data_IF_608285050418
#
_entry.id   IF_608285050418
#
_cell.length_a   1.000
_cell.length_b   1.000
_cell.length_c   1.000
_cell.angle_alpha   90.00
_cell.angle_beta   90.00
_cell.angle_gamma   90.00
#
_symmetry.space_group_name_H-M   'P 1'
#
loop_
_entity.id
_entity.type
_entity.pdbx_description
1 polymer ?
#
# COMPACT_ATOMS: atom_id res chain seq x y z
N UNK A 1 -5.69 6.59 -23.98
CA UNK A 1 -5.63 7.32 -22.52
C UNK A 1 -4.61 6.30 -21.46
N UNK A 2 -3.53 6.85 -20.72
CA UNK A 2 -3.03 6.06 -19.68
C UNK A 2 -3.38 6.40 -18.44
N UNK A 3 -3.69 5.28 -17.18
CA UNK A 3 -4.28 5.51 -15.63
C UNK A 3 -2.89 5.42 -15.00
N UNK A 4 -2.34 6.43 -14.87
CA UNK A 4 -0.72 6.98 -14.14
C UNK A 4 -1.33 7.64 -12.55
N UNK A 5 -2.75 8.55 -13.03
CA UNK A 5 -2.81 9.19 -11.85
C UNK A 5 -3.90 8.42 -10.80
N UNK A 6 -3.96 8.59 -9.72
CA UNK A 6 -4.98 7.80 -8.43
C UNK A 6 -6.07 9.06 -8.05
N UNK A 7 -7.17 8.58 -7.26
CA UNK A 7 -7.84 9.84 -6.83
C UNK A 7 -8.08 10.54 -7.67
N UNK A 8 -9.12 11.19 -6.69
CA UNK A 8 -10.03 12.46 -7.60
C UNK A 8 -9.86 13.83 -7.12
N UNK A 9 -10.28 14.04 -6.05
CA UNK A 9 -10.06 15.33 -4.99
C UNK A 9 -8.87 15.13 -4.51
N UNK A 10 -8.13 14.54 -3.78
CA UNK A 10 -6.77 13.68 -3.62
C UNK A 10 -6.18 13.58 -4.51
N UNK A 11 -5.26 13.34 -5.42
CA UNK A 11 -4.54 12.88 -6.30
C UNK A 11 -3.08 13.09 -6.65
N UNK A 12 -2.76 11.84 -6.81
CA UNK A 12 -1.44 12.02 -7.45
C UNK A 12 -1.31 11.13 -8.78
N UNK A 13 -0.28 12.15 -9.45
CA UNK A 13 0.15 11.30 -10.54
C UNK A 13 1.75 10.61 -10.46
N UNK A 14 2.15 9.43 -10.89
CA UNK A 14 3.13 9.12 -10.55
C UNK A 14 3.97 8.93 -11.76
N UNK A 15 5.74 8.91 -11.72
CA UNK A 15 6.12 8.93 -13.39
C UNK A 15 7.37 8.25 -12.91
N UNK A 16 8.04 8.01 -13.96
CA UNK A 16 9.58 7.17 -13.75
C UNK A 16 9.78 5.86 -13.63
N UNK A 17 10.41 5.57 -14.26
CA UNK A 17 11.14 3.99 -14.02
C UNK A 17 12.32 3.38 -12.80
N UNK A 18 12.37 1.98 -12.70
CA UNK A 18 12.91 1.82 -11.46
C UNK A 18 14.44 1.96 -12.00
N UNK A 19 14.96 2.19 -13.07
CA UNK A 19 16.28 2.34 -13.39
C UNK A 19 15.85 3.46 -14.54
N UNK A 20 15.76 4.28 -14.40
CA UNK A 20 15.41 5.67 -14.32
C UNK A 20 16.48 6.46 -14.20
N UNK A 21 16.75 8.08 -14.18
CA UNK A 21 17.37 8.50 -13.41
C UNK A 21 16.48 9.23 -12.61
N UNK A 22 15.18 9.28 -12.10
CA UNK A 22 14.42 9.34 -10.97
C UNK A 22 12.72 8.82 -10.92
N UNK A 23 12.25 8.59 -9.65
CA UNK A 23 10.92 8.48 -9.99
C UNK A 23 10.12 9.29 -9.36
N UNK A 24 8.79 9.96 -9.17
CA UNK A 24 8.46 10.69 -8.45
C UNK A 24 7.02 10.47 -8.53
N UNK A 25 6.18 11.81 -8.08
CA UNK A 25 5.02 12.01 -8.24
C UNK A 25 4.13 13.43 -7.85
N UNK A 26 3.38 13.85 -8.59
CA UNK A 26 2.75 15.75 -8.66
C UNK A 26 1.70 14.74 -7.48
N UNK A 27 1.29 15.58 -6.76
CA UNK A 27 0.64 15.28 -5.17
C UNK A 27 -0.79 16.52 -5.74
N UNK A 28 -1.83 16.40 -6.25
CA UNK A 28 -2.74 17.68 -6.39
C UNK A 28 -4.44 17.54 -5.28
N UNK A 29 -4.76 18.72 -5.12
CA UNK A 29 -6.11 18.51 -4.04
C UNK A 29 -5.77 18.61 -3.14
N UNK A 30 -4.44 18.79 -1.94
CA UNK A 30 -4.09 18.84 -0.97
C UNK A 30 -4.42 19.96 -0.60
N UNK A 31 -5.36 20.08 1.00
CA UNK A 31 -6.21 21.26 1.17
C UNK A 31 -4.29 22.35 1.70
N UNK A 32 -4.96 23.61 1.57
CA UNK A 32 -3.50 24.83 2.28
C UNK A 32 -3.58 24.60 3.58
N UNK A 33 -2.06 25.12 4.21
CA UNK A 33 -1.76 25.42 5.73
C UNK A 33 -1.35 23.87 6.21
N UNK A 34 -1.37 23.19 5.55
CA UNK A 34 -1.25 21.82 6.11
C UNK A 34 0.55 21.77 6.81
N UNK A 35 0.68 21.30 8.10
CA UNK A 35 1.98 21.36 8.23
C UNK A 35 2.65 20.16 7.58
N UNK A 36 3.75 20.44 7.25
CA UNK A 36 4.51 19.40 5.79
C UNK A 36 5.71 19.55 5.97
N UNK A 37 6.70 18.58 5.90
CA UNK A 37 8.50 18.89 5.81
C UNK A 37 9.03 17.60 5.06
N UNK A 38 10.03 17.55 4.79
CA UNK A 38 10.82 16.32 4.00
C UNK A 38 11.05 15.45 5.00
N UNK A 39 11.43 15.52 6.42
CA UNK A 39 11.30 14.75 6.89
C UNK A 39 10.39 13.80 7.90
N UNK A 40 9.32 14.28 7.38
CA UNK A 40 7.98 13.69 7.70
C UNK A 40 7.74 12.63 6.67
N UNK A 41 7.52 13.01 5.70
CA UNK A 41 7.71 11.96 4.07
C UNK A 41 8.83 10.77 4.33
N UNK A 42 10.17 11.60 4.45
CA UNK A 42 11.14 10.54 4.84
C UNK A 42 10.86 9.02 5.78
N UNK A 43 10.35 10.01 6.99
CA UNK A 43 9.55 8.86 8.08
C UNK A 43 9.35 7.77 7.44
N UNK A 44 8.33 8.07 6.59
CA UNK A 44 7.27 6.63 6.15
C UNK A 44 8.56 5.93 4.84
N UNK A 45 8.88 7.11 4.10
CA UNK A 45 10.02 6.08 2.72
C UNK A 45 10.37 5.14 3.61
N UNK A 46 11.32 5.84 4.91
CA UNK A 46 12.45 4.58 5.57
C UNK A 46 11.95 3.76 5.81
N UNK A 47 10.36 3.46 6.25
CA UNK A 47 9.82 1.94 6.71
C UNK A 47 9.79 1.01 5.17
N UNK A 48 9.67 1.93 4.17
CA UNK A 48 9.30 0.79 2.80
C UNK A 48 10.79 0.56 2.57
N UNK A 49 11.57 1.41 2.53
CA UNK A 49 12.93 1.52 1.36
C UNK A 49 13.44 0.24 1.38
N UNK A 50 14.09 -0.49 0.68
CA UNK A 50 15.07 -1.08 0.06
C UNK A 50 15.90 -1.69 1.01
N UNK A 51 16.78 -2.93 1.60
CA UNK A 51 18.12 -3.13 2.12
C UNK A 51 17.57 -2.49 4.06
N UNK A 52 16.51 -2.30 4.36
CA UNK A 52 16.33 -2.12 6.01
C UNK A 52 16.69 -3.72 7.11
N UNK A 53 16.54 -4.39 5.94
CA UNK A 53 17.05 -6.14 6.96
C UNK A 53 17.79 -6.84 6.44
N UNK A 54 18.69 -7.51 6.94
CA UNK A 54 18.96 -8.88 6.02
C UNK A 54 17.78 -9.58 5.22
N UNK A 55 16.85 -9.62 5.50
CA UNK A 55 15.81 -10.37 4.71
C UNK A 55 14.82 -9.71 3.53
N UNK A 56 15.12 -8.20 3.33
CA UNK A 56 14.62 -7.47 2.61
C UNK A 56 16.01 -7.87 1.01
N UNK A 57 15.90 -6.80 -0.13
CA UNK A 57 16.61 -7.30 -1.39
C UNK A 57 17.98 -6.12 -0.92
N UNK A 58 18.71 -6.84 -1.24
CA UNK A 58 20.32 -6.49 -1.40
C UNK A 58 20.83 -4.73 -1.92
N UNK A 59 19.45 -4.28 -2.69
CA UNK A 59 19.83 -2.39 -3.10
C UNK A 59 19.77 -1.77 -2.01
N UNK A 60 20.64 -0.95 -2.57
CA UNK A 60 20.74 0.11 -1.50
C UNK A 60 20.42 1.73 -2.26
N UNK A 61 18.75 1.85 -1.78
CA UNK A 61 17.95 3.28 -1.80
C UNK A 61 17.94 3.90 -0.81
N UNK A 62 19.05 5.07 -0.72
CA UNK A 62 17.88 5.86 0.41
C UNK A 62 16.70 6.61 0.73
N UNK A 63 15.87 6.07 -0.48
CA UNK A 63 14.85 6.73 -1.00
C UNK A 63 14.87 8.79 -0.66
N UNK A 64 15.63 9.21 -0.39
CA UNK A 64 15.89 10.61 -0.08
C UNK A 64 14.87 11.44 -1.31
N UNK A 65 13.71 12.06 -0.36
CA UNK A 65 12.80 13.05 -1.06
C UNK A 65 12.95 14.25 -0.88
N UNK A 66 12.68 14.99 -2.17
CA UNK A 66 12.47 16.57 -2.29
C UNK A 66 11.29 16.51 -2.67
N UNK A 67 10.80 17.66 -1.93
CA UNK A 67 9.27 18.87 -2.08
C UNK A 67 10.45 19.44 -3.30
N UNK A 68 9.36 19.77 -4.25
CA UNK A 68 9.80 20.69 -5.40
C UNK A 68 8.98 21.80 -5.66
N UNK A 69 8.16 22.00 -4.91
CA UNK A 69 7.05 22.74 -5.23
C UNK A 69 5.40 22.02 -4.54
N UNK A 70 4.81 23.21 -4.22
CA UNK A 70 3.32 23.26 -3.15
C UNK A 70 3.77 23.38 -1.51
N UNK A 71 5.07 23.49 -0.93
CA UNK A 71 5.61 23.57 -0.13
C UNK A 71 5.70 25.42 0.57
N UNK A 72 5.41 25.83 1.38
CA UNK A 72 6.32 27.24 1.99
C UNK A 72 5.83 27.38 2.73
N UNK A 73 7.14 28.64 3.98
CA UNK A 73 7.46 28.48 5.15
C UNK A 73 6.57 29.44 5.18
N UNK A 74 5.14 29.26 5.94
CA UNK A 74 4.78 30.57 6.89
C UNK A 74 5.27 31.36 7.84
N UNK A 75 5.38 32.74 7.11
CA UNK A 75 5.82 33.92 8.57
C UNK A 75 5.65 33.99 9.52
N UNK A 76 4.14 33.66 9.84
CA UNK A 76 3.55 34.19 11.05
C UNK A 76 3.73 32.92 12.00
N UNK A 77 3.78 31.38 11.33
CA UNK A 77 3.98 30.37 12.51
C UNK A 77 5.49 29.96 12.23
N UNK A 78 6.52 30.52 11.30
CA UNK A 78 7.57 29.91 11.18
C UNK A 78 7.42 28.21 10.53
N UNK A 79 6.45 27.49 10.45
CA UNK A 79 5.91 26.43 9.98
C UNK A 79 6.48 26.13 8.51
N UNK A 80 6.70 25.05 7.81
CA UNK A 80 6.40 24.77 6.48
C UNK A 80 5.06 24.13 6.31
N UNK A 81 4.47 24.51 5.27
CA UNK A 81 2.53 24.16 5.64
C UNK A 81 2.38 24.10 3.73
N UNK A 82 1.18 23.46 3.59
CA UNK A 82 1.10 23.14 1.69
C UNK A 82 0.28 24.59 1.68
N UNK A 83 0.24 24.50 0.18
CA UNK A 83 -0.54 26.01 -0.54
C UNK A 83 -1.39 25.91 -0.84
N UNK A 84 -1.98 24.67 -0.88
CA UNK A 84 -3.28 24.08 -2.19
C UNK A 84 -3.01 23.99 -3.21
N UNK A 85 -1.59 24.11 -3.52
CA UNK A 85 -1.25 23.61 -5.29
C UNK A 85 -0.47 22.90 -5.27
N UNK A 86 -0.26 22.01 -6.40
CA UNK A 86 0.36 21.00 -6.84
C UNK A 86 1.73 20.90 -5.91
N UNK A 87 2.12 19.44 -5.14
CA UNK A 87 3.38 18.99 -4.36
C UNK A 87 4.10 18.26 -5.51
N UNK A 88 4.99 18.90 -6.11
CA UNK A 88 5.73 17.91 -6.84
C UNK A 88 6.94 17.11 -5.78
N UNK A 89 7.11 15.81 -5.22
CA UNK A 89 8.07 14.87 -4.67
C UNK A 89 8.73 13.78 -5.96
N UNK A 90 10.14 14.42 -5.52
CA UNK A 90 11.15 13.54 -6.38
C UNK A 90 12.33 12.73 -5.51
N UNK A 91 13.08 11.64 -6.09
CA UNK A 91 13.07 10.27 -5.65
C UNK A 91 14.10 9.81 -6.39
N UNK A 92 15.46 10.31 -6.21
CA UNK A 92 16.41 10.11 -7.70
C UNK A 92 17.00 8.52 -7.24
N UNK A 93 17.19 7.47 -8.36
CA UNK A 93 17.63 6.17 -8.22
C UNK A 93 19.19 6.48 -8.23
N UNK A 94 19.82 5.56 -7.20
CA UNK A 94 21.32 5.91 -6.91
C UNK A 94 21.71 4.66 -7.18
N UNK A 95 20.89 3.30 -6.89
CA UNK A 95 21.75 2.08 -6.85
C UNK A 95 21.29 1.19 -8.04
N UNK A 96 21.27 1.67 -9.20
CA UNK A 96 20.56 0.63 -10.06
C UNK A 96 22.07 -0.30 -10.60
N UNK A 97 21.64 -1.32 -11.27
CA UNK A 97 22.34 -1.77 -11.62
C UNK A 97 22.16 -3.11 -12.99
N UNK A 98 21.56 -1.89 -14.06
CA UNK A 98 21.40 -2.62 -16.01
C UNK A 98 21.96 -3.55 -15.74
N UNK A 99 23.33 -3.76 -15.60
CA UNK A 99 23.92 -5.02 -15.91
C UNK A 99 23.38 -6.46 -15.54
N UNK A 100 22.59 -6.46 -14.48
CA UNK A 100 21.86 -7.70 -13.96
C UNK A 100 21.13 -8.07 -14.55
N UNK A 101 20.63 -7.83 -15.99
CA UNK A 101 19.35 -7.90 -16.70
C UNK A 101 19.51 -8.44 -18.05
N UNK A 102 21.03 -8.12 -18.26
CA UNK A 102 21.40 -8.21 -19.63
C UNK A 102 21.17 -9.92 -20.28
N UNK A 103 21.46 -10.83 -19.25
CA UNK A 103 21.06 -12.12 -20.05
C UNK A 103 19.23 -12.64 -19.97
N UNK A 104 18.71 -11.76 -19.10
CA UNK A 104 17.44 -11.96 -19.80
C UNK A 104 16.46 -10.68 -20.61
N UNK A 105 16.96 -10.38 -20.99
CA UNK A 105 16.64 -9.30 -21.80
C UNK A 105 15.69 -9.37 -23.12
N UNK A 106 16.14 -10.59 -23.44
CA UNK A 106 15.09 -10.84 -24.72
C UNK A 106 13.95 -12.52 -23.97
N UNK A 107 14.12 -12.64 -22.83
CA UNK A 107 13.59 -14.16 -22.37
C UNK A 107 12.14 -13.23 -21.34
N UNK A 108 11.11 -13.65 -21.58
CA UNK A 108 10.00 -13.40 -20.40
C UNK A 108 10.23 -13.83 -19.10
N UNK A 109 10.08 -12.92 -17.86
CA UNK A 109 9.94 -13.78 -16.74
C UNK A 109 8.54 -14.41 -16.07
N UNK A 110 8.46 -15.90 -15.98
CA UNK A 110 7.11 -16.04 -15.99
C UNK A 110 6.71 -15.76 -14.53
N UNK A 111 5.71 -15.26 -14.32
CA UNK A 111 4.86 -14.79 -12.97
C UNK A 111 5.22 -12.72 -13.26
N UNK A 112 5.35 -12.02 -14.23
CA UNK A 112 6.50 -11.01 -14.35
C UNK A 112 5.68 -10.45 -15.28
N UNK A 113 5.37 -8.99 -15.67
CA UNK A 113 4.74 -7.94 -16.56
C UNK A 113 5.20 -8.10 -17.73
N UNK A 114 6.59 -8.60 -17.90
CA UNK A 114 7.43 -8.10 -19.18
C UNK A 114 6.53 -8.01 -20.76
N UNK A 115 5.75 -9.63 -20.49
CA UNK A 115 4.84 -10.35 -21.58
C UNK A 115 3.65 -9.40 -21.83
N UNK A 116 3.08 -8.55 -20.74
CA UNK A 116 2.20 -8.11 -21.01
C UNK A 116 2.58 -6.39 -21.08
N UNK A 117 3.16 -6.24 -20.95
CA UNK A 117 3.97 -4.53 -21.25
C UNK A 117 4.06 -4.59 -23.22
N UNK A 118 5.17 -5.72 -23.33
CA UNK A 118 5.29 -5.72 -24.71
C UNK A 118 3.75 -5.96 -25.66
N UNK A 119 2.93 -6.93 -25.25
CA UNK A 119 1.72 -7.01 -26.06
C UNK A 119 1.19 -5.63 -25.76
N UNK A 120 0.63 -4.91 -24.86
CA UNK A 120 0.54 -3.75 -24.77
C UNK A 120 0.74 -2.88 -25.36
N UNK A 121 2.15 -2.30 -25.24
CA UNK A 121 2.90 -1.52 -25.27
C UNK A 121 3.45 -1.35 -26.49
N UNK A 122 4.05 -2.59 -26.97
CA UNK A 122 4.97 -3.05 -28.16
C UNK A 122 6.53 -2.93 -27.66
N UNK A 123 6.60 -2.48 -26.45
CA UNK A 123 8.34 -2.15 -25.86
C UNK A 123 7.98 -1.96 -24.19
N UNK A 124 8.79 -2.38 -23.50
CA UNK A 124 8.84 -2.38 -22.39
C UNK A 124 10.22 -2.09 -21.55
N UNK A 125 10.65 -1.46 -20.24
CA UNK A 125 12.18 -1.19 -20.10
C UNK A 125 12.72 -2.76 -19.39
N UNK A 126 13.67 -3.75 -19.73
CA UNK A 126 13.65 -4.49 -19.30
C UNK A 126 14.51 -4.88 -18.20
N UNK A 127 15.05 -3.88 -17.86
CA UNK A 127 16.06 -3.44 -16.41
C UNK A 127 14.80 -3.55 -15.37
N UNK A 128 15.19 -4.14 -14.08
CA UNK A 128 14.23 -4.02 -13.29
C UNK A 128 12.71 -3.80 -12.99
N UNK A 129 12.28 -4.40 -14.59
CA UNK A 129 11.10 -4.10 -14.97
C UNK A 129 9.86 -2.81 -14.72
N UNK A 130 10.99 -2.18 -14.83
CA UNK A 130 10.39 -0.34 -15.50
C UNK A 130 9.24 -0.04 -14.49
N UNK A 131 7.89 0.38 -14.70
CA UNK A 131 7.13 1.21 -14.14
C UNK A 131 5.94 0.01 -13.69
N UNK A 132 6.75 -1.47 -13.86
CA UNK A 132 5.27 -2.56 -13.03
C UNK A 132 7.11 -2.62 -11.98
N UNK A 133 8.24 -2.24 -11.42
CA UNK A 133 8.55 -2.54 -10.28
C UNK A 133 7.76 -2.05 -9.25
N UNK A 134 8.36 -2.87 -7.94
CA UNK A 134 8.07 -2.35 -6.75
C UNK A 134 8.71 -0.96 -6.34
N UNK A 135 9.45 -0.71 -7.29
CA UNK A 135 10.32 0.87 -7.06
C UNK A 135 9.23 1.78 -6.76
N UNK A 136 8.06 1.47 -7.69
CA UNK A 136 7.63 2.88 -8.08
C UNK A 136 6.35 2.46 -6.82
N UNK A 137 6.03 1.98 -5.97
CA UNK A 137 5.61 2.59 -4.42
C UNK A 137 6.09 2.94 -3.70
N UNK A 138 7.71 3.89 -3.71
CA UNK A 138 8.01 4.31 -3.40
C UNK A 138 7.43 6.12 -3.37
N UNK A 139 6.37 6.39 -4.43
CA UNK A 139 5.91 7.38 -4.50
C UNK A 139 4.50 7.19 -4.28
N UNK A 140 3.91 6.47 -3.93
CA UNK A 140 2.81 5.96 -3.59
C UNK A 140 3.31 6.32 -1.53
N UNK A 141 4.13 6.02 -1.09
CA UNK A 141 4.34 5.90 0.08
C UNK A 141 4.80 7.43 0.83
N UNK A 142 5.12 8.26 -0.05
CA UNK A 142 5.42 9.65 -0.16
C UNK A 142 3.48 10.34 -0.46
N UNK A 143 3.22 10.29 -1.23
CA UNK A 143 1.73 10.68 -1.31
C UNK A 143 1.06 10.91 -0.06
N UNK A 144 0.88 8.98 0.29
CA UNK A 144 0.16 8.59 2.05
C UNK A 144 0.92 9.72 2.98
N UNK A 145 1.96 9.90 2.98
CA UNK A 145 2.31 10.60 4.12
C UNK A 145 1.73 12.39 4.01
N UNK A 146 1.44 12.95 2.97
CA UNK A 146 0.29 13.93 3.06
C UNK A 146 -0.82 13.67 3.39
N UNK A 147 -1.39 12.38 2.88
CA UNK A 147 -3.00 12.02 2.97
C UNK A 147 -3.08 11.52 4.10
N UNK A 148 -2.12 11.17 5.02
CA UNK A 148 -2.59 11.03 6.74
C UNK A 148 -3.04 12.67 7.38
N UNK A 149 -2.61 13.32 6.78
CA UNK A 149 -2.77 14.65 7.32
C UNK A 149 -4.26 15.60 7.09
N UNK A 150 -4.56 14.77 6.20
CA UNK A 150 -5.82 15.37 5.53
C UNK A 150 -7.12 15.06 6.37
N UNK A 151 -7.31 13.83 7.00
CA UNK A 151 -8.19 13.22 7.46
C UNK A 151 -7.85 13.67 9.28
N UNK A 152 -8.42 14.55 9.94
CA UNK A 152 -8.31 14.73 11.26
C UNK A 152 -8.69 13.60 12.48
N UNK A 153 -7.42 13.22 13.21
CA UNK A 153 -7.25 12.45 13.96
C UNK A 153 -7.60 11.13 12.97
N UNK A 154 -7.19 10.66 12.04
CA UNK A 154 -6.85 9.24 11.68
C UNK A 154 -5.19 8.77 11.67
N UNK A 155 -5.89 7.65 12.29
CA UNK A 155 -4.74 6.61 12.57
C UNK A 155 -4.50 5.49 11.78
N UNK A 156 -3.56 5.23 10.97
CA UNK A 156 -3.73 3.85 9.67
C UNK A 156 -2.47 2.72 9.93
N UNK A 157 -2.65 1.45 10.30
CA UNK A 157 -1.50 1.08 10.80
C UNK A 157 -2.03 -0.36 10.00
N UNK A 158 -0.44 -1.44 9.65
CA UNK A 158 -0.71 -2.16 8.86
C UNK A 158 0.36 -3.46 9.83
N UNK A 159 0.08 -4.65 9.69
CA UNK A 159 0.79 -5.67 10.37
C UNK A 159 0.89 -6.68 9.07
N UNK A 160 1.99 -7.76 8.94
CA UNK A 160 2.28 -8.83 8.16
C UNK A 160 1.45 -9.90 8.87
N UNK A 161 0.42 -10.77 8.30
CA UNK A 161 -0.25 -11.74 9.45
C UNK A 161 -0.36 -12.74 9.16
N UNK A 162 0.39 -13.00 7.91
CA UNK A 162 0.82 -14.29 7.19
C UNK A 162 1.98 -14.42 6.30
N UNK A 163 3.08 -15.36 6.29
CA UNK A 163 3.95 -15.72 5.63
C UNK A 163 4.21 -17.54 5.29
N UNK A 164 3.80 -17.38 3.97
CA UNK A 164 3.72 -18.79 3.38
C UNK A 164 2.11 -19.42 4.29
N UNK A 165 2.89 -20.58 5.10
CA UNK A 165 1.83 -21.30 5.76
C UNK A 165 1.63 -20.77 7.22
N UNK A 166 2.42 -20.10 7.46
CA UNK A 166 3.01 -19.57 9.00
C UNK A 166 1.62 -18.19 9.26
N UNK A 167 0.95 -18.34 9.98
CA UNK A 167 -0.16 -17.17 10.43
C UNK A 167 0.04 -16.83 11.80
N UNK A 168 -0.60 -15.74 12.05
CA UNK A 168 -0.55 -15.08 12.94
C UNK A 168 -2.00 -15.41 14.18
N UNK A 169 -1.60 -16.10 15.93
CA UNK A 169 -2.21 -15.93 16.19
C UNK A 169 -2.76 -14.60 16.86
N UNK A 170 -4.43 -14.95 17.02
CA UNK A 170 -5.01 -12.97 17.31
C UNK A 170 -4.94 -13.49 18.64
N UNK A 171 -4.55 -13.96 19.36
CA UNK A 171 -4.21 -14.64 20.50
C UNK A 171 -3.31 -13.71 21.36
N UNK A 172 -2.36 -13.55 20.30
CA UNK A 172 -1.24 -12.47 20.87
C UNK A 172 -0.95 -11.50 20.19
N UNK A 173 -2.01 -10.90 19.38
CA UNK A 173 -1.84 -10.09 18.97
C UNK A 173 -1.30 -8.35 19.83
N UNK A 174 -0.10 -7.83 19.11
CA UNK A 174 0.35 -6.58 19.80
C UNK A 174 1.09 -5.99 18.91
N UNK A 175 0.25 -4.33 18.83
CA UNK A 175 0.57 -3.68 17.74
C UNK A 175 1.67 -3.06 18.31
N UNK A 176 2.51 -3.13 19.02
CA UNK A 176 3.60 -2.38 19.55
C UNK A 176 4.59 -3.07 18.97
N UNK A 177 4.50 -4.53 18.85
CA UNK A 177 5.34 -5.50 18.41
C UNK A 177 5.84 -5.36 16.68
N UNK A 178 4.94 -4.46 16.06
CA UNK A 178 4.74 -4.87 14.82
C UNK A 178 5.92 -3.58 14.05
N UNK A 179 6.53 -2.65 15.43
CA UNK A 179 7.84 -1.64 14.78
C UNK A 179 8.92 -2.27 15.29
N UNK A 180 9.03 -3.36 15.98
CA UNK A 180 10.12 -4.21 16.92
C UNK A 180 10.93 -5.15 16.61
N UNK A 181 10.39 -5.54 15.25
CA UNK A 181 10.78 -6.69 14.23
C UNK A 181 10.77 -6.70 12.94
N UNK A 182 11.54 -6.91 11.95
CA UNK A 182 12.08 -6.89 10.63
C UNK A 182 10.99 -6.85 9.79
N UNK A 183 9.98 -7.62 10.11
CA UNK A 183 8.54 -8.23 9.35
C UNK A 183 7.29 -7.19 9.68
N UNK A 184 7.52 -6.59 10.22
CA UNK A 184 6.16 -6.16 10.80
C UNK A 184 5.53 -6.74 11.24
N UNK A 185 5.11 -8.10 12.25
CA UNK A 185 4.12 -8.62 12.76
C UNK A 185 3.68 -8.29 14.03
N UNK A 186 2.85 -8.36 14.04
CA UNK A 186 2.37 -8.18 15.64
C UNK A 186 2.45 -9.64 16.53
N UNK A 187 2.86 -10.49 16.21
CA UNK A 187 3.54 -11.28 17.65
C UNK A 187 4.74 -11.62 17.32
N UNK A 188 5.47 -11.68 18.22
CA UNK A 188 6.47 -11.48 18.81
C UNK A 188 7.32 -12.80 18.62
N UNK A 189 6.36 -14.24 18.47
CA UNK A 189 7.25 -15.48 18.79
C UNK A 189 6.89 -16.15 16.97
N UNK A 190 5.48 -15.37 16.34
CA UNK A 190 5.55 -16.03 15.03
C UNK A 190 6.76 -14.80 14.35
N UNK A 191 6.98 -14.00 14.74
CA UNK A 191 8.39 -12.80 13.99
C UNK A 191 9.44 -13.98 13.96
N UNK A 192 10.14 -14.34 14.98
CA UNK A 192 11.01 -15.30 14.85
C UNK A 192 10.91 -16.75 13.67
N UNK A 193 9.56 -17.41 14.08
CA UNK A 193 9.13 -18.24 13.03
C UNK A 193 9.33 -17.98 11.82
N UNK A 194 9.33 -16.45 11.69
CA UNK A 194 9.14 -16.16 9.76
C UNK A 194 10.68 -15.72 9.87
N UNK A 195 11.74 -15.67 10.47
CA UNK A 195 12.93 -15.65 10.44
C UNK A 195 13.89 -16.71 9.75
N UNK A 196 13.25 -17.79 10.17
CA UNK A 196 13.72 -19.42 10.74
C UNK A 196 13.43 -19.82 8.84
N UNK A 197 11.64 -19.28 8.81
CA UNK A 197 11.03 -19.82 7.84
C UNK A 197 11.63 -19.13 6.16
N UNK A 198 12.12 -17.64 6.08
CA UNK A 198 12.30 -17.18 5.14
C UNK A 198 14.18 -17.47 5.25
N UNK A 199 14.96 -18.15 5.69
CA UNK A 199 16.73 -17.88 5.48
C UNK A 199 15.82 -19.52 5.11
N UNK A 200 14.86 -20.50 5.38
CA UNK A 200 15.42 -21.51 4.77
C UNK A 200 14.58 -21.51 3.14
N UNK A 201 13.96 -20.61 2.72
CA UNK A 201 13.02 -20.11 1.41
C UNK A 201 14.29 -19.78 0.65
N UNK A 202 15.28 -18.67 1.25
CA UNK A 202 16.18 -17.98 0.20
C UNK A 202 17.14 -18.92 -0.14
N UNK A 203 17.60 -19.74 0.99
CA UNK A 203 18.90 -20.86 0.72
C UNK A 203 18.23 -21.93 -0.05
N UNK A 204 17.03 -22.17 -0.48
CA UNK A 204 16.55 -22.72 -1.64
C UNK A 204 16.22 -21.97 -2.75
N UNK A 205 16.72 -20.62 -3.01
CA UNK A 205 16.72 -19.46 -4.31
C UNK A 205 14.79 -19.25 -4.56
N UNK A 206 14.68 -19.74 -3.36
CA UNK A 206 13.18 -19.20 -4.00
C UNK A 206 12.49 -18.29 -3.24
N UNK A 207 10.93 -17.99 -3.28
CA UNK A 207 10.37 -16.56 -2.54
C UNK A 207 8.97 -17.31 -2.08
N UNK A 208 8.40 -16.40 -1.50
CA UNK A 208 6.85 -17.06 -0.70
C UNK A 208 6.36 -15.73 -0.54
N UNK A 209 5.10 -15.84 -0.62
CA UNK A 209 3.75 -14.18 -0.28
C UNK A 209 3.74 -14.53 0.84
N UNK A 210 2.72 -13.68 1.19
CA UNK A 210 2.19 -13.20 2.51
C UNK A 210 0.82 -12.66 2.21
N UNK A 211 0.28 -12.60 3.65
CA UNK A 211 -1.01 -11.11 3.67
C UNK A 211 -0.71 -10.55 4.71
N UNK A 212 -1.02 -9.39 4.67
CA UNK A 212 -1.04 -7.93 5.03
C UNK A 212 -2.68 -7.92 5.27
N UNK A 213 -2.61 -7.48 6.80
CA UNK A 213 -3.84 -6.50 7.58
C UNK A 213 -3.61 -5.05 7.86
N UNK A 214 -4.88 -4.16 7.04
CA UNK A 214 -4.37 -2.82 7.01
C UNK A 214 -5.59 -2.68 8.22
N UNK A 215 -5.67 -1.69 9.16
CA UNK A 215 -6.72 -0.67 9.74
C UNK A 215 -6.20 0.37 9.83
N UNK A 216 -7.43 0.94 9.83
CA UNK A 216 -7.56 2.67 9.48
C UNK A 216 -8.80 2.81 11.33
N UNK A 217 -8.35 3.54 11.73
CA UNK A 217 -9.09 4.59 13.19
C UNK A 217 -9.14 5.87 12.92
N UNK A 218 -10.07 6.51 13.49
CA UNK A 218 -10.40 7.80 13.72
C UNK A 218 -11.27 8.38 12.50
N UNK A 219 -11.60 7.32 11.52
CA UNK A 219 -12.49 7.30 10.32
C UNK A 219 -13.68 8.20 10.59
N UNK A 220 -14.17 9.06 10.27
CA UNK A 220 -15.74 9.88 10.69
C UNK A 220 -16.40 8.90 9.11
N UNK A 221 -17.87 8.61 10.26
CA UNK A 221 -18.90 8.13 9.76
C UNK A 221 -19.25 8.41 8.42
N UNK A 222 -19.82 8.26 7.44
CA UNK A 222 -20.48 9.28 6.15
C UNK A 222 -19.45 9.11 5.27
N UNK A 223 -17.97 8.29 4.92
CA UNK A 223 -17.06 8.72 4.00
C UNK A 223 -17.75 7.55 3.02
N UNK A 224 -17.60 7.43 1.57
CA UNK A 224 -18.07 6.96 0.80
C UNK A 224 -18.72 7.14 0.09
N UNK A 225 -19.73 6.84 -1.09
CA UNK A 225 -21.04 7.19 -1.70
C UNK A 225 -21.55 5.29 -2.58
N UNK A 226 -22.90 5.79 -2.11
CA UNK A 226 -23.74 4.53 -2.97
C UNK A 226 -23.88 5.02 -4.96
N UNK A 227 -23.47 4.32 -5.44
CA UNK A 227 -23.21 2.79 -6.16
C UNK A 227 -22.18 2.60 -6.36
N UNK A 228 -21.00 3.97 -7.30
CA UNK A 228 -20.12 3.22 -8.00
C UNK A 228 -18.83 4.44 -7.39
N UNK A 229 -19.01 4.52 -6.49
CA UNK A 229 -18.01 5.47 -5.35
C UNK A 229 -17.77 4.40 -3.89
N UNK A 230 -18.15 3.48 -3.76
CA UNK A 230 -18.33 2.63 -2.43
C UNK A 230 -16.79 2.40 -1.98
N UNK A 231 -16.99 2.82 -0.50
CA UNK A 231 -15.43 3.20 0.07
C UNK A 231 -14.68 1.95 0.18
N UNK A 232 -15.79 0.67 0.30
CA UNK A 232 -14.75 -0.75 0.20
C UNK A 232 -14.36 -0.92 -1.13
N UNK A 233 -14.87 -1.09 -2.25
CA UNK A 233 -14.88 -0.77 -3.59
C UNK A 233 -13.06 -0.12 -3.83
N UNK A 234 -13.38 1.00 -3.38
CA UNK A 234 -12.27 1.86 -3.50
C UNK A 234 -11.11 1.62 -2.88
N UNK A 235 -11.36 1.13 -1.77
CA UNK A 235 -10.13 0.91 -0.96
C UNK A 235 -9.58 -1.12 -1.43
N UNK A 236 -10.77 -1.71 -1.59
CA UNK A 236 -10.34 -2.90 -2.65
C UNK A 236 -9.44 -2.74 -4.04
N UNK A 237 -9.42 -1.76 -3.97
CA UNK A 237 -9.07 -1.27 -6.27
C UNK A 237 -7.90 -0.66 -5.77
N UNK A 238 -7.42 -0.29 -4.70
CA UNK A 238 -5.86 0.92 -4.15
C UNK A 238 -5.51 -0.16 -3.59
N UNK A 239 -6.06 -1.18 -2.91
CA UNK A 239 -4.76 -2.45 -2.70
C UNK A 239 -4.48 -3.69 -3.35
N UNK A 240 -5.40 -3.61 -4.12
CA UNK A 240 -5.53 -4.77 -5.46
C UNK A 240 -4.08 -3.86 -6.38
N UNK A 241 -4.37 -2.51 -7.13
CA UNK A 241 -3.17 -1.80 -7.46
C UNK A 241 -1.48 -2.21 -6.80
N UNK A 242 -1.59 -2.30 -5.55
CA UNK A 242 -0.39 -2.80 -5.28
C UNK A 242 0.25 -3.62 -5.81
N UNK A 243 1.56 -3.77 -6.37
CA UNK A 243 2.33 -4.81 -7.03
C UNK A 243 2.31 -6.35 -6.65
N UNK A 244 2.21 -7.34 -6.98
CA UNK A 244 1.89 -8.68 -6.73
C UNK A 244 0.65 -8.93 -5.87
N UNK A 245 -0.38 -8.06 -5.69
CA UNK A 245 -1.32 -8.33 -4.90
C UNK A 245 -2.19 -8.81 -5.87
N UNK A 246 -2.94 -10.11 -5.06
CA UNK A 246 -4.15 -11.07 -5.65
C UNK A 246 -5.39 -11.45 -5.41
N UNK A 247 -5.76 -11.15 -3.91
CA UNK A 247 -6.88 -10.66 -3.73
C UNK A 247 -6.86 -9.29 -2.38
N UNK A 248 -8.11 -9.18 -1.63
CA UNK A 248 -8.11 -8.50 -1.28
C UNK A 248 -9.47 -8.53 -0.41
N UNK A 249 -10.07 -8.59 1.05
CA UNK A 249 -11.16 -8.68 1.75
C UNK A 249 -11.29 -7.67 2.50
N UNK A 250 -12.06 -6.95 2.79
CA UNK A 250 -13.02 -6.08 3.72
C UNK A 250 -13.53 -6.49 4.93
N UNK A 251 -13.34 -6.11 5.99
CA UNK A 251 -13.80 -6.87 7.54
C UNK A 251 -13.10 -8.48 7.10
N UNK A 252 -14.34 -9.82 7.36
CA UNK A 252 -14.12 -10.76 7.56
C UNK A 252 -14.13 -11.53 6.11
N UNK A 253 -14.33 -10.81 4.99
CA UNK A 253 -14.12 -11.44 3.93
C UNK A 253 -14.61 -12.40 3.41
N UNK A 254 -13.88 -13.72 2.44
CA UNK A 254 -14.40 -14.65 1.97
C UNK A 254 -15.08 -15.38 3.85
N UNK A 255 -14.72 -15.29 5.00
CA UNK A 255 -15.12 -15.65 6.14
C UNK A 255 -16.99 -15.74 6.24
N UNK A 256 -17.32 -14.90 5.51
CA UNK A 256 -18.49 -14.33 5.70
C UNK A 256 -19.72 -15.37 4.92
N UNK A 257 -19.10 -16.44 3.95
CA UNK A 257 -19.98 -17.21 3.54
C UNK A 257 -20.14 -18.40 4.42
N UNK A 258 -19.56 -18.95 4.98
CA UNK A 258 -19.55 -19.57 6.27
C UNK A 258 -20.68 -19.14 7.31
N UNK A 259 -20.85 -18.06 7.34
CA UNK A 259 -21.82 -17.48 8.26
C UNK A 259 -23.45 -16.80 8.52
N UNK A 260 -23.76 -17.40 9.57
CA UNK A 260 -25.26 -17.23 9.43
C UNK A 260 -25.69 -15.97 9.48
N UNK A 261 -26.85 -15.23 8.72
CA UNK A 261 -27.23 -13.81 9.21
C UNK A 261 -27.22 -13.01 10.45
N UNK A 262 -27.51 -14.12 11.42
CA UNK A 262 -27.18 -13.68 12.83
C UNK A 262 -26.10 -13.61 13.41
N UNK A 263 -25.16 -13.77 12.91
CA UNK A 263 -23.77 -14.23 13.21
C UNK A 263 -22.95 -12.91 12.46
N UNK A 264 -23.05 -12.89 11.21
CA UNK A 264 -22.18 -11.80 10.42
C UNK A 264 -23.20 -10.54 10.73
N UNK A 265 -24.53 -10.33 11.53
CA UNK A 265 -24.95 -9.16 12.16
C UNK A 265 -23.86 -8.18 12.67
N UNK A 266 -23.58 -6.93 12.19
CA UNK A 266 -23.33 -6.15 13.34
C UNK A 266 -23.96 -5.34 14.19
N UNK A 267 -24.44 -6.03 15.27
CA UNK A 267 -25.53 -5.10 15.92
C UNK A 267 -25.32 -3.97 16.19
N UNK A 268 -26.45 -3.33 17.38
CA UNK A 268 -25.97 -1.97 17.40
C UNK A 268 -27.00 -1.87 18.97
N UNK A 269 -26.21 -0.54 19.63
CA UNK A 269 -26.61 -0.16 21.01
C UNK A 269 -26.33 0.99 21.00
N UNK A 270 -27.13 1.86 21.97
CA UNK A 270 -27.02 3.52 22.25
C UNK A 270 -26.03 3.20 23.26
N UNK A 271 -25.27 4.02 23.05
CA UNK A 271 -23.79 4.44 23.49
C UNK A 271 -24.20 5.45 25.19
N UNK A 272 -23.32 5.72 25.83
CA UNK A 272 -23.61 6.57 26.67
C UNK A 272 -23.51 8.22 26.35
N UNK A 273 -23.28 8.30 25.80
CA UNK A 273 -22.68 9.59 24.53
C UNK A 273 -23.72 9.78 24.24
N UNK A 274 -24.93 9.25 23.82
CA UNK A 274 -25.94 9.54 22.78
C UNK A 274 -25.93 8.71 20.90
N UNK A 275 -24.72 7.92 20.88
CA UNK A 275 -24.17 7.42 19.50
C UNK A 275 -24.76 6.22 19.62
N UNK A 276 -24.70 5.44 17.86
CA UNK A 276 -24.97 4.28 18.57
C UNK A 276 -23.40 3.67 18.71
N UNK A 277 -23.29 2.65 19.32
CA UNK A 277 -22.50 1.72 19.23
C UNK A 277 -22.72 0.03 18.92
N UNK A 278 -21.41 -0.13 17.96
CA UNK A 278 -21.60 -1.20 17.36
C UNK A 278 -21.24 -2.77 17.97
N UNK A 279 -21.63 -3.90 18.27
CA UNK A 279 -21.15 -5.16 19.18
C UNK A 279 -20.13 -5.89 18.71
N UNK A 280 -20.36 -5.97 16.83
CA UNK A 280 -19.16 -6.64 16.21
C UNK A 280 -18.39 -5.12 15.10
N UNK A 281 -17.50 -5.92 14.02
CA UNK A 281 -17.60 -5.61 13.27
C UNK A 281 -17.02 -6.37 11.87
N UNK A 282 -17.96 -7.00 11.51
CA UNK A 282 -17.99 -7.76 10.51
C UNK A 282 -17.92 -7.43 9.14
N UNK A 283 -18.15 -6.36 8.86
CA UNK A 283 -18.53 -5.91 7.45
C UNK A 283 -17.07 -4.97 7.50
N UNK A 284 -16.25 -4.64 8.29
CA UNK A 284 -14.93 -3.82 8.44
C UNK A 284 -14.99 -2.39 8.07
N UNK A 285 -16.15 -1.79 9.17
CA UNK A 285 -16.55 -0.73 9.43
C UNK A 285 -17.27 0.31 8.24
N UNK A 286 -17.78 -0.67 6.93
CA UNK A 286 -17.91 0.10 5.81
C UNK A 286 -19.52 -0.61 5.55
N UNK A 287 -20.86 0.09 5.69
CA UNK A 287 -21.84 -0.18 5.31
C UNK A 287 -22.63 0.30 4.25
N UNK A 288 -23.22 -0.95 3.41
CA UNK A 288 -23.47 0.02 1.63
C UNK A 288 -22.70 0.41 0.75
N UNK A 289 -21.40 0.55 1.30
CA UNK A 289 -20.43 1.48 0.50
C UNK A 289 -19.72 2.74 1.39
N UNK A 290 -20.67 3.05 3.11
CA UNK A 290 -20.44 4.09 3.65
C UNK A 290 -19.37 3.47 4.66
N UNK A 291 -18.38 4.54 5.33
CA UNK A 291 -18.28 4.43 6.86
C UNK A 291 -19.27 4.15 8.13
N UNK A 292 -19.06 3.55 9.11
CA UNK A 292 -19.82 3.59 9.69
C UNK A 292 -19.39 4.38 11.33
N UNK A 293 -18.00 4.60 11.03
CA UNK A 293 -17.11 5.07 12.51
C UNK A 293 -16.43 4.48 13.03
N UNK A 294 -16.77 2.72 12.83
CA UNK A 294 -16.00 1.72 13.12
C UNK A 294 -14.30 1.81 12.60
N UNK A 295 -13.55 0.72 13.02
CA UNK A 295 -12.08 0.93 12.56
C UNK A 295 -12.95 -0.35 11.00
N UNK A 296 -11.68 0.66 9.89
CA UNK A 296 -11.68 0.08 8.92
C UNK A 296 -10.93 -1.07 8.78
N UNK A 297 -11.40 -2.45 8.49
CA UNK A 297 -10.26 -3.26 8.30
C UNK A 297 -10.16 -3.87 7.15
N UNK A 298 -8.98 -4.35 6.59
CA UNK A 298 -9.06 -4.77 5.38
C UNK A 298 -7.36 -5.97 5.02
N UNK A 299 -7.88 -6.62 4.30
CA UNK A 299 -6.52 -7.97 4.07
C UNK A 299 -6.14 -8.21 2.69
N UNK A 300 -4.98 -8.58 2.14
CA UNK A 300 -4.88 -8.55 1.06
C UNK A 300 -3.72 -9.34 0.63
N UNK A 301 -3.68 -10.55 -0.47
CA UNK A 301 -2.74 -11.58 -0.16
C UNK A 301 -1.22 -11.05 -1.64
N UNK A 302 -0.60 -11.03 -1.10
CA UNK A 302 0.83 -10.93 -1.78
C UNK A 302 1.53 -12.06 -2.39
N UNK A 303 1.21 -12.16 -4.20
CA UNK A 303 1.99 -13.50 -4.55
C UNK A 303 3.35 -13.26 -3.78
N UNK A 304 4.19 -14.31 -4.06
CA UNK A 304 5.61 -14.62 -4.36
C UNK A 304 6.02 -14.29 -5.31
N UNK A 305 7.43 -13.37 -4.92
CA UNK A 305 8.03 -12.68 -6.59
C UNK A 305 8.50 -13.53 -7.66
N UNK A 306 8.31 -13.34 -8.66
CA UNK A 306 8.47 -14.15 -9.70
C UNK A 306 9.91 -14.31 -10.39
N UNK A 307 10.77 -13.49 -9.72
CA UNK A 307 12.54 -13.49 -9.65
C UNK A 307 13.08 -14.27 -8.33
N UNK A 308 13.76 -15.44 -9.09
CA UNK A 308 13.99 -16.88 -8.67
C UNK A 308 15.48 -17.13 -9.40
N UNK A 309 16.31 -18.22 -8.12
CA UNK A 309 17.40 -18.89 -8.83
C UNK A 309 17.08 -19.95 -9.25
N UNK A 310 15.86 -20.61 -9.52
CA UNK A 310 15.36 -21.95 -9.80
C UNK A 310 15.05 -21.87 -11.43
N UNK A 311 15.47 -22.43 -12.11
CA UNK A 311 15.08 -22.08 -13.75
C UNK A 311 13.89 -22.59 -13.80
N UNK A 312 13.57 -21.75 -14.85
CA UNK A 312 11.82 -21.52 -15.19
C UNK A 312 11.48 -21.99 -16.87
N UNK A 313 10.78 -22.76 -17.16
CA UNK A 313 9.95 -22.90 -18.37
C UNK A 313 9.91 -21.20 -18.68
N UNK A 314 10.21 -20.78 -20.50
CA UNK A 314 9.58 -19.69 -20.74
C UNK A 314 9.32 -19.49 -22.18
N UNK A 315 9.06 -18.87 -22.84
CA UNK A 315 9.85 -18.16 -24.37
C UNK A 315 10.40 -16.83 -24.48
N UNK A 316 10.87 -16.66 -25.46
CA UNK A 316 11.92 -15.70 -25.75
C UNK A 316 10.79 -14.67 -26.60
N UNK A 317 11.43 -13.30 -26.55
CA UNK A 317 10.55 -12.42 -27.42
C UNK A 317 10.31 -12.82 -29.23
N UNK A 318 11.41 -14.04 -29.40
CA UNK A 318 11.72 -14.42 -30.93
C UNK A 318 10.50 -15.43 -31.40
N UNK A 319 9.56 -15.67 -30.07
CA UNK A 319 8.76 -16.74 -30.07
C UNK A 319 9.29 -18.64 -29.86
N UNK A 320 10.33 -18.64 -29.01
CA UNK A 320 11.01 -19.67 -28.94
C UNK A 320 10.66 -20.37 -27.62
N UNK A 321 10.81 -21.01 -27.38
CA UNK A 321 10.47 -22.26 -26.18
C UNK A 321 12.29 -21.75 -25.59
N UNK A 322 12.11 -21.27 -24.49
CA UNK A 322 13.68 -20.76 -23.64
C UNK A 322 13.35 -21.20 -21.84
N UNK A 323 14.72 -21.43 -21.65
CA UNK A 323 14.90 -21.60 -20.17
C UNK A 323 15.32 -20.15 -19.30
N UNK A 324 14.49 -19.41 -18.13
CA UNK A 324 15.11 -18.51 -17.19
C UNK A 324 15.23 -19.10 -16.04
N UNK A 325 16.39 -18.17 -15.35
CA UNK A 325 16.56 -18.22 -14.02
C UNK A 325 16.98 -16.96 -13.26
N UNK A 326 16.40 -16.19 -12.95
CA UNK A 326 16.86 -14.75 -12.55
C UNK A 326 17.79 -14.50 -11.52
N UNK A 327 18.80 -14.36 -12.27
CA UNK A 327 20.05 -13.79 -10.66
C UNK A 327 19.66 -12.43 -10.66
N UNK A 328 19.88 -12.21 -9.30
CA UNK A 328 20.04 -10.38 -8.94
C UNK A 328 19.23 -10.35 -7.82
N UNK A 329 19.08 -8.43 -6.71
CA UNK A 329 18.94 -8.38 -5.82
C UNK A 329 17.12 -8.59 -5.32
N UNK A 330 16.54 -9.41 -5.27
CA UNK A 330 15.34 -9.20 -5.20
C UNK A 330 14.37 -9.98 -3.92
N UNK A 331 13.83 -9.34 -3.07
CA UNK A 331 13.36 -9.71 -1.87
C UNK A 331 12.83 -11.64 -1.90
N UNK A 332 13.13 -11.77 -1.19
CA UNK A 332 12.35 -13.09 -0.92
C UNK A 332 10.67 -13.44 -0.66
N UNK A 333 10.50 -11.90 0.27
CA UNK A 333 8.78 -11.87 0.78
C UNK A 333 8.94 -10.38 0.38
N UNK A 334 8.33 -10.06 -0.89
CA UNK A 334 7.97 -8.79 -1.30
C UNK A 334 6.48 -8.03 0.36
N UNK A 335 5.71 -8.91 0.61
CA UNK A 335 4.72 -8.78 1.26
C UNK A 335 5.55 -7.54 2.94
N UNK A 336 6.70 -8.01 3.18
CA UNK A 336 7.33 -6.94 3.96
C UNK A 336 7.01 -5.57 4.21
N UNK A 337 7.79 -4.84 2.80
CA UNK A 337 7.75 -3.50 2.17
C UNK A 337 6.30 -3.30 1.79
N UNK A 338 5.49 -4.28 1.38
CA UNK A 338 3.95 -4.27 1.34
C UNK A 338 3.51 -3.78 2.67
N UNK A 339 3.67 -3.50 3.50
CA UNK A 339 3.39 -2.95 4.98
C UNK A 339 2.80 -1.34 5.18
N UNK A 340 3.93 -1.12 4.76
CA UNK A 340 3.99 0.57 4.37
C UNK A 340 2.94 1.34 3.53
N UNK A 341 3.07 0.22 2.59
CA UNK A 341 2.47 0.88 1.29
C UNK A 341 0.91 0.37 1.24
N UNK A 342 0.56 -0.79 2.23
CA UNK A 342 -0.81 -0.78 2.34
C UNK A 342 -1.32 0.70 3.44
N UNK A 343 -0.58 1.02 4.38
CA UNK A 343 -0.80 2.21 5.32
C UNK A 343 -1.18 3.34 4.19
N UNK A 344 -0.13 3.88 3.13
CA UNK A 344 -0.32 4.77 2.43
C UNK A 344 -1.13 4.58 1.48
N UNK A 345 -1.84 3.45 1.36
CA UNK A 345 -3.14 3.56 -0.15
C UNK A 345 -3.68 3.65 0.56
N UNK A 346 -4.42 3.37 1.73
CA UNK A 346 -5.77 3.11 2.64
C UNK A 346 -6.08 4.55 3.30
N UNK A 347 -4.59 5.23 3.30
CA UNK A 347 -5.13 6.85 3.63
C UNK A 347 -5.16 7.98 2.35
N UNK A 348 -4.22 7.51 1.21
CA UNK A 348 -4.99 8.20 0.14
C UNK A 348 -6.60 7.73 -0.47
N UNK A 349 -7.20 6.47 -0.42
CA UNK A 349 -8.66 6.68 -0.41
C UNK A 349 -9.26 7.32 0.50
N UNK A 350 -9.30 7.34 1.55
CA UNK A 350 -9.78 7.79 3.35
C UNK A 350 -9.30 9.59 2.48
N UNK A 351 -8.66 10.30 2.31
CA UNK A 351 -8.41 11.50 2.07
C UNK A 351 -9.14 12.19 1.14
N UNK A 352 -9.35 11.11 -0.03
CA UNK A 352 -9.94 11.18 -1.24
C UNK A 352 -11.53 11.08 -0.75
N UNK A 353 -12.00 10.26 -0.17
CA UNK A 353 -13.04 10.31 0.10
C UNK A 353 -13.59 11.58 1.18
N UNK A 354 -12.89 11.42 1.71
CA UNK A 354 -12.83 12.85 2.82
C UNK A 354 -13.38 14.00 2.12
N UNK A 355 -12.39 14.68 1.54
CA UNK A 355 -12.68 15.75 0.48
C UNK A 355 -13.83 15.95 -0.85
N UNK A 356 -14.31 14.51 -1.11
CA UNK A 356 -15.48 14.47 -1.47
C UNK A 356 -16.61 14.30 -0.47
N UNK A 357 -16.67 14.25 0.57
CA UNK A 357 -17.75 14.01 1.66
C UNK A 357 -18.04 15.84 1.74
N UNK A 358 -16.62 16.56 2.43
CA UNK A 358 -16.79 18.28 2.60
C UNK A 358 -17.55 18.69 1.51
N UNK A 359 -16.96 18.13 0.28
CA UNK A 359 -17.52 18.99 -1.33
C UNK A 359 -19.08 18.48 -1.60
N UNK A 360 -19.88 17.28 -0.57
CA UNK A 360 -21.13 17.05 -1.15
C UNK A 360 -22.26 17.32 -0.38
N UNK A 361 -21.33 17.27 0.93
CA UNK A 361 -23.11 17.10 2.10
C UNK A 361 -22.06 18.83 3.10
N UNK A 362 -21.44 19.28 2.60
CA UNK A 362 -20.21 20.63 3.63
C UNK A 362 -20.60 20.55 5.08
N UNK A 363 -21.21 21.14 5.64
CA UNK A 363 -21.25 20.78 6.91
C UNK A 363 -22.78 20.48 7.68
N UNK A 364 -23.34 19.45 6.90
CA UNK A 364 -24.89 19.25 7.17
C UNK A 364 -24.57 17.96 8.48
N UNK A 365 -24.54 18.13 9.35
CA UNK A 365 -24.74 17.69 10.52
C UNK A 365 -24.58 16.27 10.21
N UNK A 366 -23.92 15.02 10.40
CA UNK A 366 -24.69 14.12 10.28
C UNK A 366 -25.21 13.69 11.94
N UNK A 367 -26.15 12.57 12.14
CA UNK A 367 -26.42 12.05 12.96
C UNK A 367 -27.06 12.35 13.91
N UNK A 368 -28.41 12.26 14.66
CA UNK A 368 -29.39 12.38 14.50
C UNK A 368 -29.72 14.25 15.32
N UNK A 369 -29.60 15.25 14.71
CA UNK A 369 -30.62 16.14 15.33
C UNK A 369 -31.75 16.04 16.18
N UNK A 370 -31.74 15.92 17.44
CA UNK A 370 -32.70 15.94 18.56
C UNK A 370 -33.86 16.61 17.64
N UNK A 371 -34.95 16.36 17.99
CA UNK A 371 -35.97 16.32 17.23
C UNK A 371 -36.85 18.11 18.20
#
# INVERSE_FOLDING_TARGET
MSFNTFGHMFRFTSFGESHGPAIGCVVDGCPPRIPLTVEEIQRELDRRRPGQSRFTTQRQEPDAVKIMSGVFTDETSGKQVTTGTPIMLLIENVDQRSKDYSEIKDKYRPGHAGYTYDIKYGIHDYRGGGRASARETAVRVAAGAIARKIVPGLSVRAALVQMGEHKVDRSRWDWNEVGNNPFFCPDAKLAKAFEDYLDAVRKKGSSVGAVIEVVAEGVPAGLGAPIYRKLDADIAGALMGINAVKGVEIGDGFATAAMGGEENSDEMRMGNDGKPVFLSNHAGGILGGISTGQPIVARFAVKPTSSILTPRKTVDKHGHDADVMTKGRHDPCVGIRAVPIAEAMMACVLADHYLMHRGQVGESAPWPQKP
#
